data_IF_767460958711
#
_entry.id   IF_767460958711
#
_cell.length_a   1.000
_cell.length_b   1.000
_cell.length_c   1.000
_cell.angle_alpha   90.00
_cell.angle_beta   90.00
_cell.angle_gamma   90.00
#
_symmetry.space_group_name_H-M   'P 1'
#
loop_
_entity.id
_entity.type
_entity.pdbx_description
1 polymer ?
#
# COMPACT_ATOMS: atom_id res chain seq x y z
N UNK A 1 -0.09 34.53 20.56
CA UNK A 1 0.44 34.63 18.91
C UNK A 1 1.96 33.53 19.41
N UNK A 2 2.30 32.84 20.32
CA UNK A 2 3.41 31.94 20.39
C UNK A 2 2.63 30.55 19.80
N UNK A 3 1.64 29.86 20.09
CA UNK A 3 1.14 28.98 19.28
C UNK A 3 0.98 28.63 18.06
N UNK A 4 0.68 29.82 17.43
CA UNK A 4 0.99 29.82 15.89
C UNK A 4 2.32 29.62 15.17
N UNK A 5 3.49 29.81 15.70
CA UNK A 5 4.40 30.00 15.29
C UNK A 5 5.15 28.75 15.79
N UNK A 6 4.32 28.06 16.74
CA UNK A 6 4.49 26.35 16.64
C UNK A 6 4.38 25.39 16.05
N UNK A 7 3.13 25.94 15.46
CA UNK A 7 1.94 24.75 14.43
C UNK A 7 3.14 25.45 13.09
N UNK A 8 3.53 26.43 13.10
CA UNK A 8 4.40 26.91 11.88
C UNK A 8 5.87 25.71 11.17
N UNK A 9 6.66 25.59 12.87
CA UNK A 9 7.85 25.07 12.80
C UNK A 9 7.64 23.38 12.75
N UNK A 10 6.43 22.99 13.06
CA UNK A 10 6.07 21.49 13.49
C UNK A 10 5.65 21.28 11.86
N UNK A 11 5.05 22.22 10.89
CA UNK A 11 4.94 22.01 9.11
C UNK A 11 6.36 21.73 8.37
N UNK A 12 7.62 22.69 9.10
CA UNK A 12 8.29 22.68 8.33
C UNK A 12 9.36 21.43 8.33
N UNK A 13 9.09 20.44 9.46
CA UNK A 13 10.26 19.27 9.95
C UNK A 13 9.30 18.04 9.60
N UNK A 14 8.71 18.15 7.95
CA UNK A 14 8.68 17.07 7.65
C UNK A 14 10.12 16.26 6.99
N UNK A 15 10.14 14.63 7.62
CA UNK A 15 11.01 14.20 7.17
C UNK A 15 11.12 14.22 5.53
N UNK A 16 12.24 13.69 5.25
CA UNK A 16 12.10 13.75 3.65
C UNK A 16 11.76 12.71 2.95
N UNK A 17 11.95 11.74 3.60
CA UNK A 17 11.13 10.46 2.74
C UNK A 17 9.43 10.66 3.18
N UNK A 18 9.21 11.46 3.63
CA UNK A 18 7.08 11.91 3.07
C UNK A 18 7.06 12.90 2.03
N UNK A 19 8.09 13.48 1.32
CA UNK A 19 8.38 13.78 0.51
C UNK A 19 7.22 13.26 -0.69
N UNK A 20 6.23 13.75 -1.15
CA UNK A 20 4.87 13.28 -1.77
C UNK A 20 3.78 12.19 -1.71
N UNK A 21 4.06 11.78 -0.11
CA UNK A 21 3.04 11.56 0.60
C UNK A 21 2.40 12.48 1.25
N UNK A 22 0.73 12.18 1.59
CA UNK A 22 0.60 13.10 2.44
C UNK A 22 0.17 12.41 3.70
N UNK A 23 0.91 13.39 4.66
CA UNK A 23 0.74 13.12 6.13
C UNK A 23 -0.15 12.63 7.21
N UNK A 24 -1.53 13.55 6.50
CA UNK A 24 -2.12 12.99 6.94
C UNK A 24 -2.68 11.06 6.45
N UNK A 25 -2.64 11.18 5.36
CA UNK A 25 -3.05 9.83 4.92
C UNK A 25 -1.73 8.58 5.23
N UNK A 26 -0.10 9.20 5.28
CA UNK A 26 0.15 8.30 6.31
C UNK A 26 -0.13 7.94 7.79
N UNK A 27 -0.25 8.96 8.51
CA UNK A 27 -0.76 8.99 9.74
C UNK A 27 -1.92 8.02 9.77
N UNK A 28 -3.16 8.14 8.93
CA UNK A 28 -4.47 6.94 9.11
C UNK A 28 -3.45 5.55 9.02
N UNK A 29 -3.00 5.58 7.70
CA UNK A 29 -2.33 4.11 7.75
C UNK A 29 -1.79 3.54 9.23
N UNK A 30 -0.83 4.15 9.80
CA UNK A 30 -0.22 3.50 11.05
C UNK A 30 -1.49 3.23 11.87
N UNK A 31 -2.42 4.60 11.87
CA UNK A 31 -3.19 3.69 13.39
C UNK A 31 -4.30 3.16 12.70
N UNK A 32 -5.06 3.02 11.71
CA UNK A 32 -6.22 2.00 11.15
C UNK A 32 -6.20 1.33 10.51
N UNK A 33 -4.94 0.85 9.70
CA UNK A 33 -4.52 -0.22 9.18
C UNK A 33 -5.19 0.34 7.77
N UNK A 34 -6.16 1.16 7.43
CA UNK A 34 -7.11 1.20 6.08
C UNK A 34 -7.16 2.63 5.38
N UNK A 35 -6.32 2.42 4.70
CA UNK A 35 -6.02 4.06 3.66
C UNK A 35 -6.12 3.56 1.98
N UNK A 36 -7.67 3.28 1.67
CA UNK A 36 -8.53 3.35 0.64
C UNK A 36 -7.68 4.78 -0.69
N UNK A 37 -7.67 4.78 -1.30
CA UNK A 37 -7.02 5.67 -2.37
C UNK A 37 -6.27 6.60 -1.61
N UNK A 38 -5.17 6.47 -0.59
CA UNK A 38 -4.42 7.37 0.19
C UNK A 38 -3.10 8.04 -1.10
N UNK A 39 -3.07 9.13 -0.58
CA UNK A 39 -1.05 9.22 -1.52
C UNK A 39 -0.13 8.93 -0.66
N UNK A 40 0.47 8.07 -0.83
CA UNK A 40 1.31 7.19 -0.27
C UNK A 40 2.82 7.26 -1.27
N UNK A 41 3.01 8.30 -2.12
CA UNK A 41 3.87 8.10 -3.03
C UNK A 41 5.07 8.56 -2.63
N UNK A 42 6.51 8.15 -3.09
CA UNK A 42 7.72 8.04 -2.49
C UNK A 42 7.67 7.39 -0.61
N UNK A 43 6.36 7.54 -0.02
CA UNK A 43 7.03 6.94 1.43
C UNK A 43 7.82 5.59 1.45
N UNK A 44 8.79 6.00 3.10
CA UNK A 44 9.44 4.84 3.15
C UNK A 44 8.33 4.34 4.09
N UNK A 45 8.01 2.85 4.17
CA UNK A 45 7.79 1.69 5.06
C UNK A 45 8.41 0.13 4.69
N UNK A 46 9.38 0.44 4.54
CA UNK A 46 10.95 -0.50 5.06
C UNK A 46 10.62 -1.03 6.34
N UNK A 47 10.35 -2.34 6.01
CA UNK A 47 10.40 -3.45 7.09
C UNK A 47 9.06 -3.24 8.13
N UNK A 48 7.96 -2.42 7.99
CA UNK A 48 6.58 -2.24 8.20
C UNK A 48 5.68 -3.40 8.41
N UNK A 49 5.12 -3.67 9.29
CA UNK A 49 4.37 -4.94 9.55
C UNK A 49 2.66 -4.39 8.73
N UNK A 50 2.39 -4.36 7.78
CA UNK A 50 1.20 -4.11 7.38
C UNK A 50 0.01 -5.36 7.07
N UNK A 51 0.59 -6.18 7.46
CA UNK A 51 -0.25 -7.41 7.51
C UNK A 51 -2.03 -7.45 7.40
N UNK A 52 -2.35 -7.49 6.70
CA UNK A 52 -4.31 -7.44 6.03
C UNK A 52 -4.47 -6.03 6.27
N UNK A 53 -3.44 -4.87 6.07
CA UNK A 53 -3.73 -3.53 5.78
C UNK A 53 -4.94 -3.42 4.52
N UNK A 54 -5.79 -2.58 4.19
CA UNK A 54 -6.38 -1.80 3.22
C UNK A 54 -5.74 -1.11 2.20
N UNK A 55 -5.14 -0.90 1.59
CA UNK A 55 -4.58 0.01 0.47
C UNK A 55 -4.90 -0.17 -0.73
N UNK A 56 -6.19 -0.57 -1.05
CA UNK A 56 -7.22 -0.53 -2.45
C UNK A 56 -7.12 1.00 -2.73
N UNK A 57 -6.93 1.30 -3.91
CA UNK A 57 -6.83 2.23 -4.48
C UNK A 57 -5.80 3.28 -4.27
N UNK A 58 -4.73 3.02 -3.72
CA UNK A 58 -3.33 3.61 -3.07
C UNK A 58 -2.75 4.13 -4.35
N UNK A 59 -2.38 5.19 -3.69
CA UNK A 59 -1.31 6.19 -4.45
C UNK A 59 0.57 5.45 -3.93
N UNK A 60 1.13 4.32 -4.45
CA UNK A 60 2.32 4.24 -3.47
C UNK A 60 3.45 4.02 -4.57
N UNK A 61 3.46 5.09 -5.75
CA UNK A 61 5.01 5.40 -6.47
C UNK A 61 5.94 5.55 -5.60
N UNK A 62 7.01 4.95 -6.44
CA UNK A 62 8.33 5.06 -6.02
C UNK A 62 8.52 4.67 -4.49
N UNK A 63 6.95 3.90 -3.76
CA UNK A 63 7.08 3.97 -2.42
C UNK A 63 7.84 2.65 -1.91
N UNK A 64 9.16 2.85 -0.90
CA UNK A 64 10.21 1.93 -0.51
C UNK A 64 9.32 0.86 0.29
N UNK A 65 8.76 -0.41 0.35
CA UNK A 65 8.09 -1.16 0.68
C UNK A 65 8.87 -2.61 0.66
N UNK A 66 10.51 -2.23 0.64
CA UNK A 66 11.56 -2.79 1.27
C UNK A 66 11.49 -3.88 2.45
N UNK A 67 11.60 -5.42 2.44
CA UNK A 67 10.95 -6.36 3.69
C UNK A 67 9.68 -5.89 4.14
N UNK A 68 8.92 -5.06 3.76
CA UNK A 68 7.04 -5.09 4.56
C UNK A 68 6.38 -6.14 4.14
N UNK A 69 6.33 -6.56 5.73
CA UNK A 69 5.21 -7.31 5.61
C UNK A 69 3.80 -7.16 5.04
N UNK A 70 3.54 -7.87 3.89
CA UNK A 70 1.98 -7.20 3.21
C UNK A 70 1.13 -8.82 2.99
N UNK A 71 1.19 -9.51 4.15
CA UNK A 71 0.49 -10.55 3.72
C UNK A 71 -0.96 -10.62 3.97
N UNK A 72 -1.52 -10.93 2.96
CA UNK A 72 -3.36 -10.83 3.45
C UNK A 72 -3.32 -9.01 3.15
N UNK A 73 -2.79 -8.13 2.45
CA UNK A 73 -3.05 -6.97 2.40
C UNK A 73 -3.89 -7.19 1.64
N UNK A 74 -4.91 -5.95 0.81
CA UNK A 74 -5.81 -5.47 -0.12
C UNK A 74 -4.76 -3.81 -0.77
N UNK A 75 -4.28 -4.83 -1.57
CA UNK A 75 -3.56 -3.74 -2.85
C UNK A 75 -4.08 -3.55 -4.26
N UNK A 76 -5.83 -3.88 -3.94
CA UNK A 76 -6.44 -4.07 -5.07
C UNK A 76 -6.83 -2.84 -5.82
N UNK A 77 -6.18 -2.45 -7.08
CA UNK A 77 -6.15 -1.16 -7.75
C UNK A 77 -5.45 -0.17 -7.14
N UNK A 78 -4.37 -0.42 -6.59
CA UNK A 78 -3.25 0.65 -6.23
C UNK A 78 -2.04 0.59 -7.61
N UNK A 79 -1.40 2.18 -7.26
CA UNK A 79 -0.19 1.94 -8.30
C UNK A 79 1.05 2.40 -6.96
N UNK A 80 1.82 1.22 -7.50
CA UNK A 80 2.69 0.30 -7.55
C UNK A 80 4.30 1.11 -8.52
N UNK A 81 3.72 1.67 -9.05
CA UNK A 81 5.19 1.70 -10.34
C UNK A 81 6.10 2.77 -9.34
N UNK A 82 7.39 2.19 -9.51
CA UNK A 82 8.63 2.58 -9.35
C UNK A 82 9.11 2.45 -7.60
N UNK A 83 7.58 1.55 -7.61
CA UNK A 83 8.20 1.19 -5.89
C UNK A 83 9.27 0.03 -5.94
N UNK A 84 9.90 -0.25 -4.27
CA UNK A 84 10.55 -1.13 -4.42
C UNK A 84 10.36 -2.34 -3.47
N UNK A 85 9.82 -4.01 -3.85
CA UNK A 85 9.50 -4.55 -3.18
C UNK A 85 10.09 -5.55 -3.02
N UNK A 86 11.48 -5.39 -2.75
CA UNK A 86 12.71 -6.39 -2.30
C UNK A 86 12.55 -7.27 -1.38
N UNK A 87 12.37 -8.02 -0.90
CA UNK A 87 12.26 -9.24 -0.16
C UNK A 87 10.66 -8.95 0.68
N UNK A 88 9.69 -8.30 0.14
CA UNK A 88 8.37 -7.81 0.67
C UNK A 88 7.63 -8.98 0.77
N UNK A 89 6.77 -9.67 2.28
CA UNK A 89 6.34 -10.40 2.15
C UNK A 89 4.54 -10.33 1.39
N UNK A 90 4.46 -10.82 0.29
CA UNK A 90 2.89 -10.98 -0.72
C UNK A 90 2.14 -11.78 -0.39
N UNK A 91 2.30 -12.54 0.66
CA UNK A 91 1.77 -14.24 0.72
C UNK A 91 -0.01 -13.86 0.64
N UNK A 92 -0.94 -14.08 -0.47
CA UNK A 92 -1.88 -13.99 0.00
C UNK A 92 -2.98 -12.36 -0.43
N UNK A 93 -1.56 -11.58 -0.81
CA UNK A 93 -2.22 -10.33 -0.73
C UNK A 93 -2.92 -10.10 -2.35
N UNK A 94 -3.98 -9.34 -2.17
CA UNK A 94 -5.04 -9.12 -3.26
C UNK A 94 -4.19 -8.07 -4.33
N UNK A 95 -3.92 -8.59 -5.51
CA UNK A 95 -3.67 -7.61 -6.71
C UNK A 95 -4.80 -7.55 -7.75
N UNK A 96 -5.50 -7.36 -7.62
CA UNK A 96 -7.27 -6.95 -8.48
C UNK A 96 -6.74 -5.45 -9.00
N UNK A 97 -6.54 -5.64 -10.25
CA UNK A 97 -5.97 -4.36 -11.16
C UNK A 97 -5.47 -3.64 -10.55
N UNK A 98 -3.83 -4.33 -10.09
CA UNK A 98 -2.84 -3.33 -9.27
C UNK A 98 -1.70 -3.27 -10.18
N UNK A 99 -1.41 -2.10 -10.45
CA UNK A 99 -0.31 -1.96 -11.18
C UNK A 99 1.10 -2.05 -10.10
N UNK A 100 1.43 -2.77 -11.06
CA UNK A 100 2.93 -3.29 -10.63
C UNK A 100 4.45 -2.38 -10.39
N UNK A 101 5.37 -2.75 -10.17
CA UNK A 101 6.41 -1.84 -10.22
C UNK A 101 6.98 -1.41 -11.80
N UNK A 102 6.88 -2.68 -12.63
CA UNK A 102 7.27 -2.08 -14.21
C UNK A 102 6.81 -2.10 -14.85
N UNK A 103 5.32 -1.53 -14.29
CA UNK A 103 4.07 -0.87 -14.92
C UNK A 103 2.93 -1.79 -15.34
N UNK A 104 3.25 -3.26 -15.52
CA UNK A 104 2.60 -4.26 -15.58
C UNK A 104 1.11 -4.41 -15.05
N UNK A 105 -0.09 -4.56 -15.30
CA UNK A 105 -1.03 -4.71 -14.77
C UNK A 105 -1.33 -6.27 -13.64
N UNK A 106 -1.40 -6.64 -12.68
CA UNK A 106 -1.88 -7.94 -11.89
C UNK A 106 -3.22 -7.64 -11.81
N UNK A 107 -3.54 -9.24 -11.79
CA UNK A 107 -4.74 -9.58 -11.56
C UNK A 107 -5.05 -10.63 -10.67
N UNK A 108 -4.35 -11.20 -10.17
CA UNK A 108 -4.23 -12.14 -9.11
C UNK A 108 -5.43 -12.01 -7.94
N UNK A 109 -5.87 -12.65 -7.30
CA UNK A 109 -6.92 -12.33 -6.49
C UNK A 109 -8.04 -11.17 -6.90
N UNK A 110 -8.54 -11.22 -8.20
CA UNK A 110 -9.74 -10.51 -8.45
C UNK A 110 -10.82 -10.86 -7.94
N UNK A 111 -10.30 -12.88 -8.22
CA UNK A 111 -11.78 -13.91 -8.12
C UNK A 111 -12.17 -13.81 -6.23
N UNK A 112 -13.09 -13.50 -6.28
CA UNK A 112 -13.80 -13.96 -4.69
C UNK A 112 -13.33 -15.45 -4.33
N UNK A 113 -13.03 -15.54 -2.80
CA UNK A 113 -12.63 -17.36 -2.26
C UNK A 113 -13.90 -18.04 -3.26
N UNK A 114 -15.21 -17.88 -2.90
CA UNK A 114 -16.15 -18.67 -3.38
C UNK A 114 -15.90 -19.04 -5.14
N UNK A 115 -15.71 -18.03 -5.75
CA UNK A 115 -15.35 -18.07 -7.15
C UNK A 115 -14.39 -18.95 -7.37
N UNK A 116 -13.07 -18.67 -6.55
CA UNK A 116 -11.93 -19.45 -6.77
C UNK A 116 -11.97 -21.30 -6.47
N UNK A 117 -13.15 -21.58 -5.70
CA UNK A 117 -13.64 -22.65 -5.13
C UNK A 117 -14.38 -23.80 -6.28
N UNK A 118 -15.38 -22.39 -6.92
CA UNK A 118 -15.86 -23.18 -7.89
C UNK A 118 -15.00 -23.60 -9.55
N UNK A 119 -13.96 -22.64 -9.39
CA UNK A 119 -13.06 -22.70 -10.93
C UNK A 119 -12.74 -24.06 -10.53
N UNK A 120 -12.22 -24.26 -8.96
CA UNK A 120 -11.04 -25.64 -8.82
C UNK A 120 -12.14 -26.80 -8.71
N UNK A 121 -13.06 -26.88 -8.77
CA UNK A 121 -14.30 -28.09 -8.68
C UNK A 121 -14.40 -28.11 -10.32
N UNK A 122 -13.97 -27.16 -10.75
CA UNK A 122 -14.27 -27.21 -12.53
C UNK A 122 -13.08 -28.16 -13.20
N UNK A 123 -12.16 -27.76 -12.47
CA UNK A 123 -10.47 -28.08 -13.01
C UNK A 123 -10.58 -29.79 -12.59
N UNK A 124 -11.03 -30.24 -11.43
CA UNK A 124 -10.92 -31.66 -11.25
C UNK A 124 -12.04 -32.62 -11.92
N UNK A 125 -12.70 -31.95 -12.70
CA UNK A 125 -13.84 -32.93 -13.62
C UNK A 125 -13.42 -33.21 -15.02
#
# INVERSE_FOLDING_TARGET
PGLSAFVFLSLLVFPAWLEGADPQDYQKLKETGICRRCNLERVDLQGAQLKGVNLGGANLKNADLTLTNLESANLGGADLRGAKLDRAFMNEAILCNTIMPDGRIEYSGCLLPTLKQLLNAFEQR
#
